data_IF_177911725222
#
_entry.id   IF_177911725222
#
_cell.length_a   1.000
_cell.length_b   1.000
_cell.length_c   1.000
_cell.angle_alpha   90.00
_cell.angle_beta   90.00
_cell.angle_gamma   90.00
#
_symmetry.space_group_name_H-M   'P 1'
#
loop_
_entity.id
_entity.type
_entity.pdbx_description
1 polymer ?
#
# COMPACT_ATOMS: atom_id res chain seq x y z
N UNK A 1 3.50 10.61 -13.60
CA UNK A 1 3.71 10.57 -12.20
C UNK A 1 3.61 12.02 -11.80
N UNK A 2 4.20 12.76 -13.00
CA UNK A 2 3.81 14.26 -12.86
C UNK A 2 2.61 14.66 -12.74
N UNK A 3 1.95 14.24 -13.92
CA UNK A 3 0.52 14.73 -14.69
C UNK A 3 -0.30 14.05 -13.48
N UNK A 4 -0.11 13.46 -13.21
CA UNK A 4 -1.21 12.44 -11.71
C UNK A 4 -0.76 13.23 -10.04
N UNK A 5 -0.05 13.54 -10.17
CA UNK A 5 0.37 14.94 -9.28
C UNK A 5 0.43 13.85 -7.73
N UNK A 6 1.28 12.54 -8.38
CA UNK A 6 1.90 11.60 -7.62
C UNK A 6 3.49 12.13 -6.85
N UNK A 7 4.05 12.65 -8.07
CA UNK A 7 4.94 13.80 -7.40
C UNK A 7 5.71 15.36 -8.25
N UNK A 8 6.09 15.82 -7.45
CA UNK A 8 6.67 17.18 -8.17
C UNK A 8 7.81 17.67 -7.83
N UNK A 9 8.41 18.37 -8.67
CA UNK A 9 9.79 18.83 -9.11
C UNK A 9 10.13 19.45 -7.52
N UNK A 10 11.25 19.88 -6.98
CA UNK A 10 11.89 19.59 -5.42
C UNK A 10 13.45 20.31 -5.81
N UNK A 11 13.31 20.92 -4.30
CA UNK A 11 14.99 21.36 -4.10
C UNK A 11 14.81 21.14 -2.94
N UNK A 12 15.05 19.92 -2.62
CA UNK A 12 15.78 18.82 -1.32
C UNK A 12 16.93 18.94 -0.58
N UNK A 13 17.47 18.78 0.37
CA UNK A 13 18.78 18.34 1.14
C UNK A 13 18.64 16.94 0.95
N UNK A 14 17.82 16.21 0.87
CA UNK A 14 17.47 14.66 0.78
C UNK A 14 17.28 14.40 -0.80
N UNK A 15 18.25 13.25 -0.91
CA UNK A 15 18.40 12.68 -2.11
C UNK A 15 18.29 11.20 -2.30
N UNK A 16 17.80 10.05 -3.13
CA UNK A 16 17.45 9.05 -2.89
C UNK A 16 17.94 8.83 -4.37
N UNK A 17 18.54 7.52 -4.74
CA UNK A 17 18.98 6.97 -6.63
C UNK A 17 17.42 6.39 -6.82
N UNK A 18 17.36 6.62 -7.76
CA UNK A 18 16.27 5.41 -8.96
C UNK A 18 17.24 4.42 -9.52
N UNK A 19 16.28 3.21 -8.92
CA UNK A 19 16.83 1.81 -10.00
C UNK A 19 15.45 1.18 -10.76
N UNK A 20 16.10 0.87 -11.67
CA UNK A 20 15.11 0.57 -12.59
C UNK A 20 15.43 -1.02 -12.58
N UNK A 21 14.26 -1.91 -11.66
CA UNK A 21 14.07 -3.25 -11.90
C UNK A 21 13.22 -3.69 -12.84
N UNK A 22 13.74 -4.82 -13.49
CA UNK A 22 13.06 -5.84 -14.69
C UNK A 22 12.05 -6.47 -14.07
N UNK A 23 11.36 -6.63 -14.33
CA UNK A 23 9.78 -7.51 -13.83
C UNK A 23 9.88 -8.65 -14.85
N UNK A 24 8.94 -9.85 -14.56
CA UNK A 24 9.13 -11.00 -15.28
C UNK A 24 8.49 -10.77 -16.26
N UNK A 25 7.42 -10.22 -16.74
CA UNK A 25 7.20 -9.65 -18.21
C UNK A 25 7.87 -9.14 -19.28
N UNK A 26 9.19 -8.49 -18.51
CA UNK A 26 10.19 -7.70 -18.85
C UNK A 26 9.92 -6.47 -19.05
N UNK A 27 8.59 -5.77 -18.65
CA UNK A 27 8.80 -4.43 -18.42
C UNK A 27 10.02 -3.85 -17.65
N UNK A 28 9.79 -2.59 -17.17
CA UNK A 28 10.29 -1.90 -15.91
C UNK A 28 9.83 -1.71 -14.82
N UNK A 29 9.93 -2.04 -13.49
CA UNK A 29 9.35 -1.16 -12.49
C UNK A 29 10.27 -0.23 -11.76
N UNK A 30 10.05 1.00 -12.34
CA UNK A 30 10.72 2.42 -11.40
C UNK A 30 10.96 2.13 -9.57
N UNK A 31 11.75 2.17 -9.04
CA UNK A 31 12.42 1.85 -7.86
C UNK A 31 12.85 2.85 -7.26
N UNK A 32 12.14 3.60 -6.17
CA UNK A 32 13.55 4.57 -5.87
C UNK A 32 14.26 4.39 -4.45
N UNK A 33 15.81 3.82 -4.37
CA UNK A 33 16.36 3.16 -2.98
C UNK A 33 16.49 3.75 -1.95
N UNK A 34 15.60 3.82 -1.17
CA UNK A 34 15.42 4.37 0.56
C UNK A 34 16.20 3.64 1.46
N UNK A 35 17.25 2.45 1.20
CA UNK A 35 18.15 2.17 2.26
C UNK A 35 18.23 2.85 3.04
N UNK A 36 18.80 3.95 2.47
CA UNK A 36 19.75 5.31 3.64
C UNK A 36 18.49 5.58 5.07
N UNK A 37 17.39 5.93 4.04
CA UNK A 37 16.41 6.98 4.30
C UNK A 37 15.71 5.89 5.81
N UNK A 38 15.43 4.48 5.23
CA UNK A 38 14.77 3.37 6.50
C UNK A 38 15.85 3.04 7.37
N UNK A 39 17.17 3.45 6.90
CA UNK A 39 18.12 2.70 8.38
C UNK A 39 17.86 3.44 9.66
N UNK A 40 17.40 4.87 9.55
CA UNK A 40 17.54 6.29 10.18
C UNK A 40 15.62 6.38 10.43
N UNK A 41 15.06 5.81 9.92
CA UNK A 41 13.27 5.63 9.97
C UNK A 41 13.20 4.96 11.34
N UNK A 42 12.39 5.86 12.09
CA UNK A 42 11.77 5.18 13.70
C UNK A 42 10.51 3.82 12.70
N UNK A 43 10.38 2.66 12.60
CA UNK A 43 9.78 1.94 12.63
C UNK A 43 8.53 1.49 12.58
N UNK A 44 7.55 2.08 12.74
CA UNK A 44 6.08 1.30 12.75
C UNK A 44 5.72 0.46 13.13
N UNK A 45 5.70 -0.02 14.82
CA UNK A 45 5.42 -1.39 15.47
C UNK A 45 3.91 -1.83 14.85
N UNK A 46 3.08 -1.83 14.03
CA UNK A 46 1.65 -2.01 13.86
C UNK A 46 1.58 -3.35 13.56
N UNK A 47 1.05 -4.38 14.29
CA UNK A 47 0.98 -5.51 13.84
C UNK A 47 0.22 -5.50 12.56
N UNK A 48 1.11 -6.64 11.71
CA UNK A 48 0.13 -7.30 10.22
C UNK A 48 -0.33 -8.40 11.16
N UNK A 49 -1.83 -8.68 10.31
CA UNK A 49 -2.12 -9.75 10.72
C UNK A 49 -1.76 -10.89 10.79
N UNK A 50 -1.80 -11.89 11.75
CA UNK A 50 -1.39 -13.39 11.73
C UNK A 50 -2.19 -13.93 10.58
N UNK A 51 -1.36 -15.13 9.55
CA UNK A 51 -1.47 -15.66 8.68
C UNK A 51 -2.79 -17.09 9.49
N UNK A 52 -2.50 -17.45 10.30
CA UNK A 52 -3.17 -18.21 11.03
C UNK A 52 -4.28 -18.02 11.25
N UNK A 53 -4.53 -17.06 11.82
CA UNK A 53 -5.69 -16.30 11.92
C UNK A 53 -7.05 -16.00 10.86
N UNK A 54 -6.08 -15.50 9.70
CA UNK A 54 -6.93 -15.38 8.34
C UNK A 54 -7.37 -16.98 7.56
N UNK A 55 -6.10 -17.91 8.04
CA UNK A 55 -7.03 -18.74 7.89
C UNK A 55 -7.93 -19.55 8.11
N UNK A 56 -7.86 -19.55 9.68
CA UNK A 56 -9.42 -19.58 10.31
C UNK A 56 -10.46 -18.73 10.04
N UNK A 57 -10.44 -17.25 9.76
CA UNK A 57 -11.67 -17.15 9.74
C UNK A 57 -12.20 -17.26 7.92
N UNK A 58 -11.29 -17.87 7.48
CA UNK A 58 -11.47 -18.33 5.50
C UNK A 58 -12.41 -20.10 5.70
N UNK A 59 -11.95 -20.77 6.91
CA UNK A 59 -12.38 -22.00 6.96
C UNK A 59 -13.95 -22.67 6.48
N UNK A 60 -14.65 -21.89 7.01
CA UNK A 60 -15.92 -21.81 7.11
C UNK A 60 -16.49 -21.33 5.60
N UNK A 61 -16.14 -20.75 4.83
CA UNK A 61 -16.27 -20.28 3.47
C UNK A 61 -15.87 -21.26 2.07
N UNK A 62 -17.05 -20.60 1.56
CA UNK A 62 -17.00 -21.76 -0.05
C UNK A 62 -16.76 -20.54 -1.29
N UNK A 63 -16.80 -18.84 -1.15
CA UNK A 63 -17.23 -18.29 -2.10
C UNK A 63 -15.94 -17.38 -1.86
N UNK A 64 -15.13 -17.27 -2.72
CA UNK A 64 -13.93 -15.98 -2.37
C UNK A 64 -13.61 -15.08 -3.68
N UNK A 65 -13.73 -14.05 -3.21
CA UNK A 65 -13.56 -12.95 -4.50
C UNK A 65 -11.79 -11.97 -3.44
N UNK A 66 -10.74 -12.06 -4.69
CA UNK A 66 -9.50 -11.21 -3.95
C UNK A 66 -9.40 -9.83 -4.64
N UNK A 67 -9.41 -8.96 -4.22
CA UNK A 67 -9.14 -7.66 -4.84
C UNK A 67 -7.99 -7.27 -4.52
N UNK A 68 -6.92 -6.69 -5.28
CA UNK A 68 -5.63 -5.95 -5.50
C UNK A 68 -5.89 -4.43 -5.44
N UNK A 69 -5.85 -3.24 -4.77
CA UNK A 69 -5.44 -2.10 -4.69
C UNK A 69 -4.73 -1.37 -5.52
N UNK A 70 -4.92 -1.13 -6.97
CA UNK A 70 -4.29 -0.44 -8.05
C UNK A 70 -3.41 0.81 -7.20
N UNK A 71 -1.92 0.59 -7.17
CA UNK A 71 -1.08 1.26 -5.97
C UNK A 71 -1.91 1.94 -5.11
N UNK A 72 -2.06 1.16 -4.10
CA UNK A 72 -2.64 1.59 -2.88
C UNK A 72 -2.31 2.32 -2.62
N UNK A 73 -0.59 2.34 -2.02
CA UNK A 73 0.20 3.53 -1.15
C UNK A 73 -0.38 4.65 -1.87
N UNK A 74 -0.30 5.16 -3.12
CA UNK A 74 -0.33 6.10 -3.53
C UNK A 74 -1.92 6.93 -3.13
N UNK A 75 -2.20 6.60 -2.71
CA UNK A 75 -3.74 6.84 -2.10
C UNK A 75 -3.25 7.70 -0.49
N UNK A 76 -2.61 7.69 -0.48
CA UNK A 76 -1.91 8.13 1.34
C UNK A 76 -0.85 9.23 0.99
N UNK A 77 -1.70 10.69 1.69
CA UNK A 77 -0.69 11.73 1.45
C UNK A 77 0.51 11.80 2.55
N UNK A 78 1.59 12.26 2.07
CA UNK A 78 2.84 12.54 2.85
C UNK A 78 2.14 13.55 3.21
N UNK A 79 2.57 14.17 4.65
CA UNK A 79 2.75 15.52 5.53
C UNK A 79 3.63 16.39 4.63
N UNK A 80 3.42 17.34 4.99
CA UNK A 80 4.48 18.54 3.80
C UNK A 80 5.93 18.39 4.20
N UNK A 81 5.58 18.37 5.42
CA UNK A 81 6.96 18.49 6.43
C UNK A 81 7.97 17.70 6.24
N UNK A 82 7.01 16.59 5.58
CA UNK A 82 8.34 15.03 5.53
C UNK A 82 8.65 14.52 3.86
N UNK A 83 7.78 15.35 2.74
CA UNK A 83 7.96 15.40 1.43
C UNK A 83 9.30 15.08 1.22
N UNK A 84 9.96 16.45 1.71
CA UNK A 84 11.08 16.50 1.17
C UNK A 84 12.23 15.46 1.02
N UNK A 85 11.72 14.48 2.41
CA UNK A 85 12.75 13.18 2.99
C UNK A 85 12.29 11.84 1.97
N UNK A 86 11.32 12.30 0.91
CA UNK A 86 11.05 11.61 -0.31
C UNK A 86 11.79 11.54 -1.43
N UNK A 87 12.57 12.62 -1.35
CA UNK A 87 12.52 13.06 -2.98
C UNK A 87 14.39 12.41 -3.31
N UNK A 88 13.97 12.17 -5.11
CA UNK A 88 15.30 11.58 -5.49
C UNK A 88 15.37 12.22 -6.79
N UNK A 89 16.66 11.94 -7.23
CA UNK A 89 17.11 12.76 -8.34
C UNK A 89 17.12 11.68 -9.91
N UNK A 90 16.74 12.19 -10.57
CA UNK A 90 16.92 11.69 -12.19
C UNK A 90 17.83 12.53 -12.72
N UNK A 91 18.11 12.15 -14.43
CA UNK A 91 18.97 13.24 -15.56
C UNK A 91 17.64 14.47 -15.67
N UNK A 92 16.42 14.69 -15.38
CA UNK A 92 15.92 15.53 -15.78
C UNK A 92 15.07 16.49 -14.64
N UNK A 93 15.90 16.33 -13.08
CA UNK A 93 15.72 16.78 -11.78
C UNK A 93 15.73 15.68 -10.74
N UNK A 94 15.67 16.94 -9.68
CA UNK A 94 14.82 16.44 -8.16
C UNK A 94 13.99 16.32 -8.23
N UNK A 95 13.29 14.91 -7.86
CA UNK A 95 11.62 15.16 -7.18
C UNK A 95 11.44 14.70 -5.91
N UNK A 96 9.82 14.88 -5.72
CA UNK A 96 9.86 14.71 -4.46
C UNK A 96 8.28 13.95 -4.32
N UNK A 97 7.92 13.06 -3.39
CA UNK A 97 6.53 12.24 -3.71
C UNK A 97 5.48 13.29 -2.80
N UNK A 98 4.28 13.25 -3.34
CA UNK A 98 3.26 13.94 -2.63
C UNK A 98 2.22 13.07 -1.29
N UNK A 99 2.66 11.81 -2.33
CA UNK A 99 2.06 10.47 -1.53
C UNK A 99 3.03 9.25 -1.51
N UNK A 100 2.61 8.56 -0.58
CA UNK A 100 3.56 7.66 0.05
C UNK A 100 3.98 6.54 -1.33
N UNK A 101 5.06 6.95 -1.68
CA UNK A 101 5.89 5.61 -2.08
C UNK A 101 6.14 4.31 -2.35
N UNK A 102 6.32 3.27 -2.61
CA UNK A 102 7.17 2.22 -2.25
C UNK A 102 8.27 2.21 -1.96
N UNK A 103 8.89 1.22 -0.89
CA UNK A 103 9.81 0.99 -0.59
C UNK A 103 10.29 1.80 0.59
N UNK A 104 9.13 2.39 1.31
CA UNK A 104 8.99 2.83 2.55
C UNK A 104 9.39 2.17 3.81
N UNK A 105 9.92 2.16 5.04
CA UNK A 105 9.54 0.36 5.84
C UNK A 105 8.30 0.39 6.39
N UNK A 106 8.20 1.75 6.59
CA UNK A 106 6.92 2.34 7.33
C UNK A 106 5.67 1.95 6.40
N UNK A 107 5.54 2.13 5.11
CA UNK A 107 4.54 2.08 4.09
C UNK A 107 3.42 1.40 4.49
N UNK A 108 3.98 -0.26 4.77
CA UNK A 108 3.08 -1.46 4.93
C UNK A 108 2.62 -1.24 6.36
N UNK A 109 3.05 -0.57 7.47
CA UNK A 109 2.21 -0.57 8.48
C UNK A 109 1.27 0.58 8.31
N UNK A 110 1.65 1.28 7.92
CA UNK A 110 0.73 2.78 7.67
C UNK A 110 -0.49 2.24 7.00
N UNK A 111 -0.37 1.49 5.76
CA UNK A 111 -1.37 1.13 5.17
C UNK A 111 -2.45 0.33 5.38
N UNK A 112 -1.63 -1.09 6.52
CA UNK A 112 -2.87 -1.52 7.00
C UNK A 112 -3.64 -0.56 8.11
N UNK A 113 -2.57 0.01 8.90
CA UNK A 113 -3.16 1.00 10.08
C UNK A 113 -5.18 1.80 9.34
N UNK A 114 -4.92 2.06 8.14
CA UNK A 114 -5.35 2.68 7.36
C UNK A 114 -7.15 1.79 6.53
N UNK A 115 -6.31 0.56 6.29
CA UNK A 115 -7.30 -0.24 5.65
C UNK A 115 -7.94 -0.80 7.16
N UNK A 116 -7.30 -1.07 8.10
CA UNK A 116 -8.22 -1.72 9.20
C UNK A 116 -9.26 -0.59 9.68
N UNK A 117 -9.14 0.66 9.44
CA UNK A 117 -9.85 1.52 10.05
C UNK A 117 -10.91 2.02 9.01
N UNK A 118 -10.37 1.85 6.83
CA UNK A 118 -11.60 1.84 6.31
C UNK A 118 -12.87 0.45 6.67
N UNK A 119 -11.90 -0.71 6.84
CA UNK A 119 -12.53 -1.84 6.75
C UNK A 119 -13.14 -2.37 8.51
N UNK A 120 -13.21 -1.33 9.24
CA UNK A 120 -13.07 -1.77 10.66
C UNK A 120 -13.90 -2.58 11.22
N UNK A 121 -15.39 -2.21 10.21
CA UNK A 121 -16.28 -3.68 10.86
C UNK A 121 -17.09 -4.58 10.10
N UNK A 122 -15.91 -4.85 8.86
CA UNK A 122 -15.94 -5.93 7.97
C UNK A 122 -15.14 -6.81 7.85
N UNK A 123 -13.57 -6.45 8.58
CA UNK A 123 -12.48 -7.17 9.15
C UNK A 123 -12.67 -8.63 9.46
N UNK A 124 -12.52 -9.49 9.40
CA UNK A 124 -12.73 -10.92 9.95
C UNK A 124 -13.83 -11.33 9.92
N UNK A 125 -15.26 -10.62 9.34
CA UNK A 125 -16.23 -10.81 9.28
C UNK A 125 -17.05 -11.35 8.03
N UNK A 126 -16.70 -10.41 7.23
CA UNK A 126 -16.82 -10.15 5.35
C UNK A 126 -16.02 -10.57 4.89
N UNK A 127 -14.57 -9.33 5.25
CA UNK A 127 -13.51 -9.73 4.18
C UNK A 127 -11.84 -9.82 5.06
N UNK A 128 -10.87 -9.87 4.76
CA UNK A 128 -9.82 -9.90 5.20
C UNK A 128 -8.77 -8.99 4.37
N UNK A 129 -8.08 -8.30 5.12
CA UNK A 129 -6.77 -7.36 4.74
C UNK A 129 -5.47 -7.75 5.33
N UNK A 130 -4.33 -7.90 3.91
CA UNK A 130 -3.06 -8.00 4.27
C UNK A 130 -2.56 -7.42 3.16
N UNK A 131 -2.09 -6.26 3.75
CA UNK A 131 -0.82 -5.52 2.95
C UNK A 131 -2.05 -4.83 1.56
N UNK A 132 -1.44 -4.82 0.61
CA UNK A 132 -2.54 -4.25 -0.42
C UNK A 132 -3.52 -5.55 -1.53
N UNK A 133 -3.50 -6.63 -0.68
CA UNK A 133 -4.46 -7.44 -0.78
C UNK A 133 -5.60 -7.77 -0.02
N UNK A 134 -6.87 -7.74 -0.61
CA UNK A 134 -8.02 -8.28 -0.34
C UNK A 134 -8.93 -9.15 -0.66
N UNK A 135 -9.36 -10.26 0.58
CA UNK A 135 -10.24 -11.15 0.46
C UNK A 135 -11.48 -11.19 0.71
N UNK A 136 -12.17 -11.14 -0.04
CA UNK A 136 -14.08 -10.98 0.42
C UNK A 136 -14.46 -12.50 0.31
N UNK A 137 -15.15 -12.61 1.20
CA UNK A 137 -15.16 -14.11 1.51
C UNK A 137 -16.91 -14.17 2.18
N UNK A 138 -17.60 -15.75 1.70
CA UNK A 138 -19.31 -16.04 2.24
C UNK A 138 -19.26 -17.57 2.28
N UNK A 139 -20.40 -18.01 2.88
CA UNK A 139 -20.41 -19.35 2.82
C UNK A 139 -21.26 -19.64 1.22
N UNK A 140 -21.83 -18.61 0.94
CA UNK A 140 -23.38 -18.69 0.17
C UNK A 140 -22.98 -18.07 -1.02
N UNK A 141 -23.05 -17.81 -2.26
CA UNK A 141 -23.02 -16.84 -3.18
C UNK A 141 -23.66 -15.33 -3.35
N UNK A 142 -24.49 -15.19 -2.66
CA UNK A 142 -25.29 -14.26 -2.43
C UNK A 142 -25.06 -13.37 -1.36
N UNK A 143 -24.82 -13.92 -0.21
CA UNK A 143 -23.68 -13.92 0.75
C UNK A 143 -22.20 -12.74 0.32
N UNK A 144 -21.77 -13.53 -0.39
CA UNK A 144 -20.16 -12.96 -1.06
C UNK A 144 -20.42 -11.82 -1.98
N UNK A 145 -21.45 -11.70 -2.63
CA UNK A 145 -22.43 -10.97 -3.42
C UNK A 145 -22.35 -9.45 -2.34
N UNK A 146 -22.90 -10.17 -1.66
CA UNK A 146 -23.29 -8.88 -0.92
C UNK A 146 -22.41 -8.14 0.63
N UNK A 147 -21.75 -8.82 0.80
CA UNK A 147 -20.54 -8.38 1.49
C UNK A 147 -19.12 -7.58 0.53
N UNK A 148 -19.01 -7.96 -0.70
CA UNK A 148 -18.41 -7.40 -1.56
C UNK A 148 -19.01 -6.02 -2.00
N UNK A 149 -20.44 -5.87 -2.51
CA UNK A 149 -20.79 -4.49 -2.30
C UNK A 149 -20.77 -3.75 -0.85
N UNK A 150 -20.79 -4.24 0.19
CA UNK A 150 -20.10 -3.66 1.59
C UNK A 150 -19.03 -2.97 1.46
N UNK A 151 -17.83 -3.64 0.99
CA UNK A 151 -16.71 -3.83 1.04
C UNK A 151 -16.33 -2.56 -0.26
N UNK A 152 -16.86 -2.60 -1.34
CA UNK A 152 -17.15 -1.19 -2.10
C UNK A 152 -17.78 0.02 -1.82
N UNK A 153 -18.13 0.19 -0.67
CA UNK A 153 -19.19 1.39 -0.29
C UNK A 153 -18.18 1.82 0.62
N UNK A 154 -16.94 1.48 0.50
CA UNK A 154 -16.13 2.26 1.93
C UNK A 154 -15.36 2.79 1.23
#
# INVERSE_FOLDING_TARGET
>A
MLEYGIIEPAASPWASNVVLVKKKDGSLRFCVDYRRLNSITYKDSYPLPLIHNCLNALSDSSWYSTLDLRSGYYNIPIAESDRDKSAFITRQGCFRFMVMPFGLTCAPSVFQRLMDVVLCRLSYQACLVYLDDIIVFGKACNEQLTRLGEVFSR
#
